data_IF_728379008786
#
_entry.id   IF_728379008786
#
_cell.length_a   1.000
_cell.length_b   1.000
_cell.length_c   1.000
_cell.angle_alpha   90.00
_cell.angle_beta   90.00
_cell.angle_gamma   90.00
#
_symmetry.space_group_name_H-M   'P 1'
#
loop_
_entity.id
_entity.type
_entity.pdbx_description
1 polymer ?
#
# COMPACT_ATOMS: atom_id res chain seq x y z
N UNK A 1 1.11 -1.90 -6.90
CA UNK A 1 2.55 -2.01 -7.74
C UNK A 1 2.63 -2.89 -8.02
N UNK A 2 3.23 -3.52 -9.18
CA UNK A 2 3.59 -4.75 -9.54
C UNK A 2 4.58 -4.40 -10.31
N UNK A 3 5.35 -5.71 -10.96
CA UNK A 3 6.71 -6.06 -11.20
C UNK A 3 5.98 -6.21 -12.80
N UNK A 4 7.04 -6.69 -14.18
CA UNK A 4 6.41 -7.17 -15.36
C UNK A 4 5.90 -8.59 -15.19
N UNK A 5 6.63 -8.77 -14.42
CA UNK A 5 7.04 -10.33 -14.38
C UNK A 5 7.56 -10.57 -13.16
N UNK A 6 6.47 -10.94 -11.76
CA UNK A 6 7.15 -11.34 -10.32
C UNK A 6 7.71 -12.16 -10.50
N UNK A 7 7.65 -13.33 -10.93
CA UNK A 7 8.41 -14.89 -11.06
C UNK A 7 9.89 -14.34 -11.44
N UNK A 8 9.94 -13.89 -12.15
CA UNK A 8 11.26 -13.86 -13.22
C UNK A 8 12.25 -12.83 -11.90
N UNK A 9 11.06 -11.82 -11.48
CA UNK A 9 11.57 -10.70 -10.78
C UNK A 9 12.42 -11.55 -9.18
N UNK A 10 11.38 -12.39 -8.64
CA UNK A 10 11.82 -12.90 -7.64
C UNK A 10 13.05 -14.01 -7.67
N UNK A 11 12.89 -14.43 -8.53
CA UNK A 11 13.82 -15.62 -9.30
C UNK A 11 16.14 -15.05 -9.48
N UNK A 12 15.34 -13.74 -9.73
CA UNK A 12 16.80 -12.92 -10.19
C UNK A 12 17.07 -11.80 -8.12
N UNK A 13 16.35 -11.83 -7.60
CA UNK A 13 16.20 -11.46 -6.02
C UNK A 13 16.69 -12.43 -5.46
N UNK A 14 16.38 -13.76 -5.70
CA UNK A 14 17.12 -14.67 -4.53
C UNK A 14 18.42 -15.22 -5.12
N UNK A 15 18.72 -15.13 -6.52
CA UNK A 15 19.99 -15.58 -6.95
C UNK A 15 21.11 -14.46 -6.70
N UNK A 16 20.65 -13.09 -5.93
CA UNK A 16 21.39 -12.37 -5.60
C UNK A 16 21.60 -12.18 -4.28
N UNK A 17 20.45 -13.25 -3.21
CA UNK A 17 20.68 -13.06 -1.92
C UNK A 17 20.26 -11.92 -0.91
N UNK A 18 18.88 -11.40 -2.04
CA UNK A 18 18.29 -10.09 -1.85
C UNK A 18 17.13 -10.55 -0.81
N UNK A 19 16.96 -9.73 0.33
CA UNK A 19 15.74 -10.00 1.22
C UNK A 19 14.80 -8.89 0.67
N UNK A 20 13.99 -9.66 0.33
CA UNK A 20 11.89 -8.85 -0.48
C UNK A 20 10.66 -9.00 0.89
N UNK A 21 10.01 -8.68 0.81
CA UNK A 21 8.58 -9.17 0.56
C UNK A 21 7.23 -9.00 -0.72
N UNK A 22 7.18 -10.44 -0.94
CA UNK A 22 5.88 -9.90 -1.48
C UNK A 22 4.74 -9.67 -1.00
N UNK A 23 3.52 -8.96 -1.64
CA UNK A 23 2.46 -8.46 -0.72
C UNK A 23 1.66 -7.84 -2.32
N UNK A 24 0.31 -8.03 -2.06
CA UNK A 24 -0.66 -7.21 -2.30
C UNK A 24 -0.73 -5.85 -2.63
N UNK A 25 -0.95 -5.04 -3.28
CA UNK A 25 -0.51 -4.03 -3.73
C UNK A 25 -2.78 -3.35 -3.43
N UNK A 26 -2.60 -2.47 -2.56
CA UNK A 26 -4.67 -2.53 -2.51
C UNK A 26 -4.28 -0.30 -2.56
N UNK A 27 -5.36 -0.25 -3.20
CA UNK A 27 -5.45 1.28 -3.57
C UNK A 27 -6.24 2.46 -2.39
N UNK A 28 -5.83 3.15 -2.35
CA UNK A 28 -6.68 4.22 -1.01
C UNK A 28 -6.32 5.36 -1.72
N UNK A 29 -7.67 6.33 -1.79
CA UNK A 29 -7.56 7.26 -2.10
C UNK A 29 -7.27 8.33 -0.16
N UNK A 30 -6.32 9.33 -0.07
CA UNK A 30 -6.48 10.23 0.74
C UNK A 30 -6.91 11.19 0.57
N UNK A 31 -7.28 12.23 1.50
CA UNK A 31 -7.70 13.91 1.22
C UNK A 31 -6.26 14.66 1.22
N UNK A 32 -5.85 15.19 0.09
CA UNK A 32 -4.74 16.09 -0.38
C UNK A 32 -4.70 17.39 0.65
N UNK A 33 -4.70 17.24 1.62
CA UNK A 33 -4.46 18.38 2.85
C UNK A 33 -3.11 17.70 3.94
N UNK A 34 -3.00 19.09 4.88
CA UNK A 34 -2.59 18.15 6.36
C UNK A 34 -3.10 17.73 6.97
N UNK A 35 -2.40 16.32 7.05
CA UNK A 35 -3.00 14.97 8.21
C UNK A 35 -4.14 14.27 7.45
N UNK A 36 -4.45 14.39 6.38
CA UNK A 36 -5.00 13.39 5.26
C UNK A 36 -4.42 12.22 5.68
N UNK A 37 -2.78 11.55 5.13
CA UNK A 37 -2.51 10.43 5.03
C UNK A 37 -2.24 10.20 7.03
N UNK A 38 -2.01 11.01 8.04
CA UNK A 38 -1.94 10.64 9.29
C UNK A 38 -3.36 10.15 9.95
N UNK A 39 -4.37 10.69 8.67
CA UNK A 39 -5.64 10.10 9.41
C UNK A 39 -5.83 8.51 9.25
N UNK A 40 -5.44 8.52 7.76
CA UNK A 40 -5.75 7.02 7.30
C UNK A 40 -4.81 5.94 8.08
N UNK A 41 -3.43 6.32 8.39
CA UNK A 41 -2.58 5.58 8.66
C UNK A 41 -2.73 5.20 9.98
N UNK A 42 -3.45 6.23 10.76
CA UNK A 42 -3.93 5.92 12.23
C UNK A 42 -5.07 4.85 12.55
N UNK A 43 -6.09 4.86 11.38
CA UNK A 43 -7.04 3.31 11.35
C UNK A 43 -6.51 2.32 11.10
N UNK A 44 -5.42 2.38 10.55
CA UNK A 44 -4.58 0.52 10.21
C UNK A 44 -4.13 0.78 11.71
N UNK A 45 -3.72 1.74 12.06
CA UNK A 45 -2.52 1.13 13.49
C UNK A 45 -3.79 0.82 14.81
N UNK A 46 -4.94 1.43 14.67
CA UNK A 46 -6.03 0.87 15.63
C UNK A 46 -6.39 0.17 15.27
N UNK A 47 -6.33 -0.74 14.14
CA UNK A 47 -6.82 -1.87 13.39
C UNK A 47 -6.05 -2.97 13.43
N UNK A 48 -4.08 -2.59 14.49
CA UNK A 48 -3.12 -3.10 14.59
C UNK A 48 -2.14 -3.69 12.95
N UNK A 49 -2.61 -2.82 12.34
CA UNK A 49 -2.05 -3.39 10.80
C UNK A 49 -0.87 -2.72 10.65
N UNK A 50 0.37 -2.54 10.02
CA UNK A 50 1.66 -2.37 9.79
C UNK A 50 1.89 -2.51 8.25
N UNK A 51 2.29 -0.88 7.75
CA UNK A 51 2.47 -0.58 6.41
C UNK A 51 3.73 -1.18 6.08
N UNK A 52 3.87 -2.23 5.55
CA UNK A 52 5.63 -2.13 4.42
C UNK A 52 5.73 -0.99 3.59
N UNK A 53 4.47 -0.84 2.72
CA UNK A 53 5.14 0.32 2.04
C UNK A 53 4.03 1.34 1.28
N UNK A 54 4.19 2.59 0.27
CA UNK A 54 3.10 2.82 0.20
C UNK A 54 3.59 4.17 -1.20
N UNK A 55 3.34 4.12 -2.23
CA UNK A 55 3.78 4.61 -3.43
C UNK A 55 2.25 5.94 -3.73
N UNK A 56 2.93 7.09 -4.14
CA UNK A 56 2.12 7.90 -4.61
C UNK A 56 1.86 7.82 -6.11
N UNK A 57 0.32 7.88 -6.77
CA UNK A 57 0.15 7.52 -7.66
C UNK A 57 -0.64 8.91 -8.52
N UNK A 58 -0.78 10.00 -7.78
CA UNK A 58 -1.64 10.92 -8.25
C UNK A 58 -2.66 11.34 -7.61
N UNK A 59 -2.78 12.90 -8.26
CA UNK A 59 -3.73 13.77 -7.11
C UNK A 59 -5.13 14.19 -8.39
N UNK A 60 -6.03 13.84 -7.90
CA UNK A 60 -7.36 14.56 -8.78
C UNK A 60 -8.57 15.35 -7.71
N UNK A 61 -8.25 16.25 -7.85
CA UNK A 61 -9.07 17.44 -7.19
C UNK A 61 -8.24 17.57 -5.70
N UNK A 62 -9.11 17.37 -4.62
CA UNK A 62 -8.59 17.82 -3.23
C UNK A 62 -8.03 15.94 -2.71
N UNK A 63 -8.41 14.90 -3.38
CA UNK A 63 -7.61 13.81 -3.79
C UNK A 63 -6.63 13.40 -4.09
N UNK A 64 -5.56 12.27 -3.81
CA UNK A 64 -4.41 11.66 -3.69
C UNK A 64 -4.76 10.42 -3.36
N UNK A 65 -4.04 9.40 -4.60
CA UNK A 65 -4.36 8.04 -4.78
C UNK A 65 -2.94 7.91 -4.21
N UNK A 66 -2.71 6.63 -3.56
CA UNK A 66 -1.74 5.72 -2.83
C UNK A 66 -2.27 4.62 -3.14
N UNK A 67 -0.96 3.69 -3.67
CA UNK A 67 -0.74 2.29 -3.66
C UNK A 67 -0.14 1.73 -1.70
N UNK A 68 -1.09 1.31 -1.40
CA UNK A 68 -0.24 0.02 0.06
C UNK A 68 -0.19 -0.95 -0.20
N UNK A 69 0.99 -1.39 0.56
CA UNK A 69 1.37 -2.85 1.19
C UNK A 69 1.57 -2.66 2.09
N UNK A 70 0.62 -3.81 2.86
CA UNK A 70 0.75 -3.84 4.72
C UNK A 70 1.29 -5.15 5.04
N UNK A 71 0.66 -5.57 6.18
CA UNK A 71 1.17 -7.01 6.80
C UNK A 71 0.09 -7.73 6.55
N UNK A 72 -1.37 -7.01 7.02
CA UNK A 72 -2.46 -8.12 6.73
C UNK A 72 -3.46 -7.40 5.70
N UNK A 73 -3.66 -7.61 4.70
CA UNK A 73 -4.19 -6.78 3.48
C UNK A 73 -5.80 -7.09 3.84
N UNK A 74 -6.04 -8.07 4.20
CA UNK A 74 -7.50 -8.23 4.56
C UNK A 74 -8.24 -7.49 5.52
N UNK A 75 -7.25 -7.23 6.41
CA UNK A 75 -8.07 -6.54 7.74
C UNK A 75 -7.44 -5.23 7.39
N UNK A 76 -6.42 -4.55 6.54
CA UNK A 76 -6.72 -3.25 5.64
C UNK A 76 -7.75 -3.14 4.62
N UNK A 77 -8.09 -3.81 3.65
CA UNK A 77 -9.04 -3.63 2.85
C UNK A 77 -10.63 -3.01 3.19
N UNK A 78 -11.57 -3.27 4.16
CA UNK A 78 -12.23 -2.19 4.94
C UNK A 78 -11.59 -0.90 5.18
N UNK A 79 -10.49 -0.35 5.75
CA UNK A 79 -9.76 0.61 5.74
C UNK A 79 -9.47 1.63 4.60
N UNK A 80 -8.84 0.84 3.62
CA UNK A 80 -8.08 1.25 2.75
C UNK A 80 -9.06 1.85 1.43
N UNK A 81 -10.09 0.27 1.38
CA UNK A 81 -10.76 0.58 -0.27
C UNK A 81 -11.67 1.65 0.27
N UNK A 82 -12.17 2.15 -0.84
CA UNK A 82 -13.36 3.26 -0.95
C UNK A 82 -14.63 2.58 -1.20
N UNK A 83 -15.50 2.28 -0.19
CA UNK A 83 -16.46 1.91 -0.29
C UNK A 83 -17.57 3.39 -0.93
N UNK A 84 -18.15 2.41 -2.62
CA UNK A 84 -18.65 3.32 -3.07
C UNK A 84 -19.99 3.69 -3.07
#
# INVERSE_FOLDING_TARGET
MTTADDDAAAAVLDAGGYTYIEGESILAEVPDRPGGMAKLARSLADANVNIYGHLFLGRWGDRAMFAFVVDDPEKARPILERKT
#
